data_IF_016936714682
#
_entry.id   IF_016936714682
#
_cell.length_a   1.000
_cell.length_b   1.000
_cell.length_c   1.000
_cell.angle_alpha   90.00
_cell.angle_beta   90.00
_cell.angle_gamma   90.00
#
_symmetry.space_group_name_H-M   'P 1'
#
loop_
_entity.id
_entity.type
_entity.pdbx_description
1 polymer ?
#
# COMPACT_ATOMS: atom_id res chain seq x y z
N UNK A 1 -28.13 -26.74 -31.37
CA UNK A 1 -27.89 -28.53 -31.30
C UNK A 1 -26.67 -29.07 -30.93
N UNK A 2 -26.21 -29.78 -29.22
CA UNK A 2 -25.46 -30.28 -29.65
C UNK A 2 -24.94 -31.48 -29.75
N UNK A 3 -24.43 -31.15 -30.74
CA UNK A 3 -23.72 -32.67 -31.19
C UNK A 3 -22.49 -33.52 -30.43
N UNK A 4 -23.06 -34.31 -30.14
CA UNK A 4 -22.48 -35.42 -29.64
C UNK A 4 -21.07 -35.74 -30.33
N UNK A 5 -19.78 -35.16 -29.87
CA UNK A 5 -17.98 -35.24 -29.92
C UNK A 5 -18.41 -37.13 -30.23
N UNK A 6 -18.71 -37.57 -31.61
CA UNK A 6 -18.32 -38.99 -31.82
C UNK A 6 -16.87 -38.95 -31.07
N UNK A 7 -16.84 -40.70 -30.75
CA UNK A 7 -15.35 -41.02 -30.51
C UNK A 7 -14.10 -40.92 -31.17
N UNK A 8 -13.33 -39.92 -31.44
CA UNK A 8 -12.49 -39.27 -31.94
C UNK A 8 -11.21 -40.09 -31.83
N UNK A 9 -10.79 -41.35 -32.90
CA UNK A 9 -9.50 -42.08 -32.72
C UNK A 9 -8.45 -40.88 -33.42
N UNK A 10 -8.68 -40.22 -32.54
CA UNK A 10 -7.23 -39.83 -32.69
C UNK A 10 -5.74 -40.27 -32.75
N UNK A 11 -5.67 -41.45 -32.21
CA UNK A 11 -4.37 -42.37 -32.31
C UNK A 11 -3.89 -42.98 -33.24
N UNK A 12 -5.09 -43.81 -34.12
CA UNK A 12 -4.98 -44.00 -35.10
C UNK A 12 -4.68 -43.21 -36.36
N UNK A 13 -5.64 -42.24 -36.41
CA UNK A 13 -5.33 -41.13 -37.47
C UNK A 13 -4.00 -40.95 -38.09
N UNK A 14 -4.07 -40.65 -39.42
CA UNK A 14 -2.57 -40.49 -40.02
C UNK A 14 -2.19 -38.91 -39.84
N UNK A 15 -0.79 -38.58 -39.95
CA UNK A 15 -0.54 -37.14 -39.38
C UNK A 15 -1.00 -36.09 -40.52
N UNK A 16 -0.79 -36.49 -41.90
CA UNK A 16 -2.06 -35.52 -42.82
C UNK A 16 -3.46 -35.12 -42.58
N UNK A 17 -4.02 -35.91 -42.22
CA UNK A 17 -5.18 -35.58 -41.22
C UNK A 17 -5.75 -35.26 -40.04
N UNK A 18 -4.33 -35.25 -39.31
CA UNK A 18 -4.51 -34.22 -38.37
C UNK A 18 -3.60 -32.82 -38.81
N UNK A 19 -3.23 -32.65 -39.55
CA UNK A 19 -2.86 -31.16 -40.21
C UNK A 19 -4.06 -30.65 -40.52
N UNK A 20 -4.94 -31.17 -41.71
CA UNK A 20 -5.92 -30.67 -42.33
C UNK A 20 -6.94 -30.13 -41.10
N UNK A 21 -6.95 -31.08 -39.86
CA UNK A 21 -7.97 -31.09 -39.35
C UNK A 21 -7.46 -30.07 -37.62
N UNK A 22 -6.33 -29.65 -37.84
CA UNK A 22 -5.85 -28.54 -36.95
C UNK A 22 -6.39 -27.43 -37.96
N UNK A 23 -6.09 -27.13 -39.06
CA UNK A 23 -5.92 -26.09 -40.03
C UNK A 23 -7.27 -26.08 -39.94
N UNK A 24 -8.00 -26.52 -40.28
CA UNK A 24 -9.84 -26.48 -40.42
C UNK A 24 -10.32 -25.72 -38.89
N UNK A 25 -9.90 -26.10 -37.73
CA UNK A 25 -10.62 -26.10 -36.82
C UNK A 25 -9.48 -24.97 -35.50
N UNK A 26 -8.34 -25.26 -35.75
CA UNK A 26 -7.67 -24.63 -34.97
C UNK A 26 -6.66 -23.27 -35.39
N UNK A 27 -6.90 -22.67 -36.83
CA UNK A 27 -6.28 -22.00 -36.82
C UNK A 27 -6.01 -20.59 -36.38
N UNK A 28 -4.38 -20.06 -36.34
CA UNK A 28 -4.66 -19.31 -35.79
C UNK A 28 -4.70 -19.22 -34.05
N UNK A 29 -4.60 -19.93 -33.42
CA UNK A 29 -5.19 -20.54 -32.45
C UNK A 29 -3.37 -20.94 -31.23
N UNK A 30 -3.37 -20.43 -30.34
CA UNK A 30 -2.05 -21.00 -29.32
C UNK A 30 -2.32 -22.34 -28.62
N UNK A 31 -1.18 -22.74 -28.62
CA UNK A 31 -1.53 -24.11 -27.84
C UNK A 31 -2.23 -24.02 -26.84
N UNK A 32 -2.17 -23.35 -26.14
CA UNK A 32 -3.16 -23.38 -24.71
C UNK A 32 -4.75 -22.90 -24.92
N UNK A 33 -4.80 -22.29 -25.84
CA UNK A 33 -5.97 -22.36 -26.55
C UNK A 33 -6.90 -24.13 -26.57
N UNK A 34 -5.66 -24.58 -27.62
CA UNK A 34 -6.23 -25.84 -28.06
C UNK A 34 -6.09 -26.45 -27.17
N UNK A 35 -5.17 -26.38 -26.34
CA UNK A 35 -4.77 -27.51 -25.38
C UNK A 35 -6.33 -27.52 -24.30
N UNK A 36 -7.33 -26.50 -23.95
CA UNK A 36 -8.26 -26.72 -23.38
C UNK A 36 -9.44 -26.64 -23.77
N UNK A 37 -9.39 -26.66 -25.53
CA UNK A 37 -10.73 -26.96 -26.51
C UNK A 37 -10.57 -28.88 -26.48
N UNK A 38 -9.33 -28.83 -26.89
CA UNK A 38 -9.44 -30.36 -26.96
C UNK A 38 -7.81 -30.65 -26.77
N UNK A 39 -8.00 -30.97 -25.33
CA UNK A 39 -7.32 -32.11 -25.07
C UNK A 39 -6.05 -33.35 -25.19
N UNK A 40 -7.50 -33.93 -25.71
CA UNK A 40 -7.07 -34.90 -26.17
C UNK A 40 -6.16 -35.12 -27.79
N UNK A 41 -6.98 -33.98 -28.36
CA UNK A 41 -5.72 -34.09 -29.60
C UNK A 41 -4.65 -33.49 -29.06
N UNK A 42 -4.40 -32.82 -28.65
CA UNK A 42 -3.45 -32.08 -28.27
C UNK A 42 -2.48 -32.91 -27.91
N UNK A 43 -2.65 -33.99 -26.93
CA UNK A 43 -1.81 -34.74 -26.40
C UNK A 43 -0.94 -35.77 -27.58
N UNK A 44 -2.09 -36.03 -28.48
CA UNK A 44 -1.63 -37.01 -29.76
C UNK A 44 -0.81 -36.22 -30.77
N UNK A 45 -1.07 -35.05 -31.12
CA UNK A 45 -0.14 -33.92 -31.95
C UNK A 45 1.38 -33.92 -31.35
N UNK A 46 0.86 -33.88 -29.75
CA UNK A 46 2.41 -33.63 -29.17
C UNK A 46 3.22 -34.69 -28.52
N UNK A 47 2.64 -35.90 -28.67
CA UNK A 47 3.32 -37.22 -28.28
C UNK A 47 3.71 -37.89 -29.83
N UNK A 48 3.38 -37.19 -30.85
CA UNK A 48 4.21 -37.44 -32.22
C UNK A 48 4.91 -36.36 -32.65
N UNK A 49 5.61 -35.51 -31.90
CA UNK A 49 6.12 -34.33 -32.48
C UNK A 49 5.86 -33.48 -33.09
N UNK A 50 4.53 -33.27 -33.74
CA UNK A 50 3.76 -32.46 -34.48
C UNK A 50 3.13 -30.82 -34.12
N UNK A 51 3.49 -31.11 -32.94
CA UNK A 51 2.84 -29.51 -32.41
C UNK A 51 3.52 -28.25 -32.61
N UNK A 52 5.33 -28.44 -33.24
CA UNK A 52 6.00 -27.21 -33.73
C UNK A 52 5.33 -26.69 -34.92
N UNK A 53 5.04 -28.00 -35.93
CA UNK A 53 4.38 -28.03 -37.12
C UNK A 53 3.37 -26.97 -37.30
N UNK A 54 2.03 -27.85 -36.30
CA UNK A 54 1.31 -27.02 -36.06
C UNK A 54 -0.28 -26.14 -35.60
N UNK A 55 0.77 -25.70 -34.62
CA UNK A 55 0.70 -24.43 -34.20
C UNK A 55 1.70 -23.70 -33.93
N UNK A 56 1.44 -22.72 -35.05
CA UNK A 56 2.78 -21.48 -34.24
C UNK A 56 2.54 -21.06 -32.68
N UNK A 57 4.39 -21.40 -32.07
CA UNK A 57 4.13 -21.00 -30.88
C UNK A 57 4.76 -19.56 -30.64
N UNK A 58 3.83 -18.69 -30.50
CA UNK A 58 3.80 -17.47 -30.05
C UNK A 58 4.81 -17.29 -28.86
N UNK A 59 5.71 -18.42 -28.81
CA UNK A 59 7.05 -18.54 -27.67
C UNK A 59 7.71 -18.13 -28.67
N UNK A 60 7.75 -17.06 -28.74
CA UNK A 60 9.72 -16.35 -29.01
C UNK A 60 10.64 -17.22 -28.81
N UNK A 61 11.46 -17.03 -30.48
CA UNK A 61 12.56 -18.33 -30.45
C UNK A 61 13.18 -18.02 -29.35
N UNK A 62 13.84 -19.29 -28.67
CA UNK A 62 14.93 -19.12 -27.51
C UNK A 62 16.18 -18.46 -28.03
N UNK A 63 16.13 -17.40 -27.56
CA UNK A 63 17.44 -16.73 -28.46
C UNK A 63 18.83 -17.27 -27.30
N UNK A 64 19.97 -17.53 -27.76
CA UNK A 64 21.14 -18.09 -27.84
C UNK A 64 21.68 -17.20 -26.89
N UNK A 65 21.49 -16.31 -25.75
CA UNK A 65 22.14 -15.12 -25.44
C UNK A 65 23.73 -15.71 -24.49
N UNK A 66 23.61 -17.22 -24.51
CA UNK A 66 24.82 -17.37 -23.79
C UNK A 66 25.87 -17.91 -24.79
N UNK A 67 25.63 -18.13 -26.19
CA UNK A 67 26.81 -17.90 -27.18
C UNK A 67 26.56 -16.63 -28.26
N UNK A 68 26.36 -15.95 -27.88
CA UNK A 68 26.49 -14.38 -27.98
C UNK A 68 27.71 -13.58 -27.18
N UNK A 69 28.82 -12.83 -27.98
CA UNK A 69 30.06 -12.26 -27.44
C UNK A 69 29.41 -10.87 -27.02
N UNK A 70 30.20 -10.32 -25.53
CA UNK A 70 29.76 -9.33 -25.01
C UNK A 70 29.57 -7.79 -25.91
N UNK A 71 30.04 -7.77 -27.75
CA UNK A 71 29.88 -6.93 -28.20
C UNK A 71 28.53 -6.78 -28.82
N UNK A 72 28.09 -8.26 -29.03
CA UNK A 72 26.97 -8.27 -29.71
C UNK A 72 25.54 -8.59 -28.39
N UNK A 73 25.92 -8.81 -27.67
CA UNK A 73 25.17 -7.85 -26.46
C UNK A 73 24.58 -7.11 -25.80
N UNK A 74 26.29 -5.88 -26.34
CA UNK A 74 26.26 -4.27 -26.42
C UNK A 74 24.95 -3.75 -27.20
N UNK A 75 25.68 -4.44 -28.42
CA UNK A 75 24.57 -3.54 -29.27
C UNK A 75 23.21 -4.03 -29.69
N UNK A 76 22.39 -5.10 -28.93
CA UNK A 76 21.12 -5.68 -29.11
C UNK A 76 20.51 -4.94 -27.71
N UNK A 77 21.58 -4.03 -26.71
CA UNK A 77 21.15 -3.62 -25.69
C UNK A 77 21.04 -2.09 -26.78
N UNK A 78 21.24 -1.53 -27.36
CA UNK A 78 21.34 0.15 -27.57
C UNK A 78 20.37 -0.52 -28.42
N UNK A 79 20.27 -1.30 -29.32
CA UNK A 79 18.87 -1.38 -30.48
C UNK A 79 17.35 -1.66 -29.57
N UNK A 80 17.70 -2.22 -28.59
CA UNK A 80 16.10 -2.70 -28.03
C UNK A 80 16.20 -2.20 -26.54
N UNK A 81 16.82 -1.65 -25.89
CA UNK A 81 16.42 -1.29 -24.42
C UNK A 81 17.69 0.09 -24.44
N UNK A 82 17.82 0.80 -25.23
CA UNK A 82 18.80 2.30 -24.84
C UNK A 82 17.52 3.16 -24.31
N UNK A 83 18.69 3.40 -22.93
CA UNK A 83 18.32 4.50 -21.78
C UNK A 83 17.52 3.52 -20.77
N UNK A 84 16.95 2.57 -21.19
CA UNK A 84 16.42 1.63 -19.72
C UNK A 84 17.24 1.07 -18.56
N UNK A 85 17.17 1.25 -16.93
CA UNK A 85 17.31 1.19 -16.02
C UNK A 85 17.07 -0.12 -16.12
N UNK A 86 18.45 -1.02 -15.11
CA UNK A 86 19.19 -2.29 -14.77
C UNK A 86 17.31 -2.95 -14.62
N UNK A 87 16.49 -2.45 -13.81
CA UNK A 87 15.00 -3.08 -13.39
C UNK A 87 14.17 -3.19 -14.31
N UNK A 88 14.13 -1.85 -15.34
CA UNK A 88 13.48 -1.49 -16.80
C UNK A 88 13.99 -2.95 -17.73
N UNK A 89 14.99 -3.81 -17.98
CA UNK A 89 15.32 -4.38 -18.70
C UNK A 89 14.95 -5.85 -17.93
N UNK A 90 15.50 -5.82 -16.82
CA UNK A 90 14.73 -7.07 -16.23
C UNK A 90 13.45 -7.27 -16.11
N UNK A 91 12.87 -6.23 -16.30
CA UNK A 91 11.19 -6.73 -16.65
C UNK A 91 10.56 -6.55 -17.80
N UNK A 92 11.74 -6.34 -18.49
CA UNK A 92 11.16 -6.59 -20.22
C UNK A 92 11.84 -7.76 -20.77
N UNK A 93 12.81 -8.29 -20.24
CA UNK A 93 13.55 -9.51 -20.36
C UNK A 93 14.60 -9.78 -19.88
N UNK A 94 14.00 -10.94 -18.65
CA UNK A 94 14.58 -11.65 -17.84
C UNK A 94 15.72 -12.30 -17.96
N UNK A 95 15.51 -13.21 -18.98
CA UNK A 95 16.53 -13.95 -19.61
C UNK A 95 17.72 -13.00 -20.26
N UNK A 96 17.56 -12.29 -21.35
CA UNK A 96 18.79 -11.09 -21.79
C UNK A 96 19.43 -10.72 -20.10
N UNK A 97 18.60 -9.57 -19.27
CA UNK A 97 19.38 -9.41 -17.84
C UNK A 97 19.72 -10.37 -17.26
N UNK A 98 19.42 -11.48 -17.56
CA UNK A 98 20.70 -12.50 -16.35
C UNK A 98 22.12 -12.82 -17.44
N UNK A 99 22.02 -12.99 -18.01
CA UNK A 99 23.57 -13.23 -19.38
C UNK A 99 24.29 -11.94 -18.94
N UNK A 100 23.19 -10.76 -19.29
CA UNK A 100 24.22 -9.58 -19.19
C UNK A 100 24.70 -9.26 -17.46
N UNK A 101 24.09 -9.82 -16.78
CA UNK A 101 24.72 -9.80 -15.30
C UNK A 101 25.83 -11.21 -14.80
N UNK A 102 25.60 -11.99 -15.76
CA UNK A 102 26.52 -13.04 -15.42
C UNK A 102 28.14 -12.49 -16.56
N UNK A 103 27.98 -11.98 -17.48
CA UNK A 103 29.45 -11.87 -18.31
C UNK A 103 29.31 -10.01 -17.30
N UNK A 104 28.48 -9.74 -16.18
CA UNK A 104 28.77 -7.85 -15.58
C UNK A 104 29.12 -7.17 -16.62
N UNK A 105 28.32 -6.84 -18.40
CA UNK A 105 28.54 -5.95 -18.72
C UNK A 105 27.87 -5.01 -18.37
N UNK A 106 26.68 -4.75 -17.41
CA UNK A 106 26.30 -3.73 -16.84
C UNK A 106 27.41 -2.80 -15.88
N UNK A 107 28.41 -3.57 -15.47
CA UNK A 107 29.65 -2.86 -14.67
C UNK A 107 30.88 -2.30 -15.90
N UNK A 108 30.34 -2.78 -16.91
CA UNK A 108 31.06 -2.52 -18.12
C UNK A 108 30.21 -1.12 -18.35
N UNK A 109 29.47 -0.42 -18.18
CA UNK A 109 28.74 0.86 -18.69
C UNK A 109 27.94 0.17 -19.59
N UNK A 110 27.37 -0.73 -19.55
CA UNK A 110 26.32 -0.84 -20.82
C UNK A 110 24.72 0.07 -20.69
N UNK A 111 24.60 0.29 -19.48
CA UNK A 111 23.32 1.53 -18.95
C UNK A 111 24.35 2.06 -18.42
N UNK A 112 23.81 3.63 -18.12
CA UNK A 112 24.04 4.30 -17.00
C UNK A 112 23.10 3.94 -16.10
N UNK A 113 24.36 3.36 -15.32
CA UNK A 113 23.88 3.26 -13.98
C UNK A 113 23.78 4.29 -13.23
N UNK A 114 21.89 4.23 -13.11
CA UNK A 114 21.98 5.30 -11.70
C UNK A 114 22.10 4.62 -10.24
N UNK A 115 22.62 3.06 -10.08
CA UNK A 115 23.36 3.55 -8.90
C UNK A 115 24.34 4.11 -9.09
N UNK A 116 23.95 5.48 -7.87
CA UNK A 116 24.57 6.11 -7.29
C UNK A 116 25.54 5.63 -5.88
N UNK A 117 26.59 5.49 -6.37
CA UNK A 117 27.59 5.00 -5.49
C UNK A 117 28.14 6.47 -4.14
N UNK A 118 26.88 6.07 -3.96
CA UNK A 118 26.78 7.24 -2.23
C UNK A 118 27.61 6.47 -1.71
N UNK A 119 28.62 5.22 -1.47
CA UNK A 119 29.58 4.55 -0.58
C UNK A 119 31.16 5.13 -1.28
N UNK A 120 31.32 5.29 -2.19
CA UNK A 120 32.41 6.44 -2.51
C UNK A 120 32.37 7.57 -2.81
N UNK A 121 31.85 8.07 -2.23
CA UNK A 121 31.77 9.62 -1.52
C UNK A 121 31.73 10.31 -0.40
N UNK A 122 32.50 11.35 -0.82
CA UNK A 122 32.82 11.94 1.02
C UNK A 122 31.70 12.17 1.75
N UNK A 123 31.85 12.69 3.11
CA UNK A 123 30.91 12.87 3.51
C UNK A 123 30.57 14.49 3.31
N UNK A 124 31.63 15.42 2.44
CA UNK A 124 31.10 16.54 2.52
C UNK A 124 30.80 16.81 1.13
N UNK A 125 30.71 15.94 0.32
CA UNK A 125 29.75 15.58 -1.09
C UNK A 125 28.47 14.73 -0.66
N UNK A 126 28.59 14.19 0.20
CA UNK A 126 27.09 13.78 0.97
C UNK A 126 26.08 15.21 1.42
N UNK A 127 26.68 15.58 2.24
CA UNK A 127 26.81 16.48 3.03
C UNK A 127 25.90 17.91 1.87
N UNK A 128 27.08 18.14 1.15
CA UNK A 128 26.47 19.10 -0.16
C UNK A 128 25.29 18.81 -0.61
N UNK A 129 24.82 17.19 -1.26
CA UNK A 129 24.09 16.34 -2.11
C UNK A 129 22.92 16.94 -1.22
N UNK A 130 23.22 16.96 0.05
CA UNK A 130 21.62 16.98 1.48
C UNK A 130 20.95 18.43 0.94
N UNK A 131 21.82 19.31 1.13
CA UNK A 131 21.80 20.68 0.66
C UNK A 131 20.96 20.91 -0.12
N UNK A 132 21.60 20.37 -1.52
CA UNK A 132 20.68 20.68 -2.76
C UNK A 132 19.59 19.97 -3.15
N UNK A 133 19.31 18.85 -2.64
CA UNK A 133 18.12 18.37 -3.23
C UNK A 133 17.38 18.04 -1.90
N UNK A 134 17.62 18.10 -0.23
CA UNK A 134 16.53 17.79 0.46
C UNK A 134 16.77 18.53 1.60
N UNK A 135 17.11 19.64 1.32
CA UNK A 135 16.76 21.04 2.77
C UNK A 135 15.88 21.00 2.93
N UNK A 136 15.74 21.06 4.83
CA UNK A 136 14.33 21.07 5.52
C UNK A 136 13.47 20.04 5.40
N UNK A 137 13.52 18.74 4.94
CA UNK A 137 13.14 17.25 4.22
C UNK A 137 13.22 16.99 5.61
N UNK A 138 12.69 15.92 6.43
CA UNK A 138 12.45 15.07 7.61
C UNK A 138 13.27 13.83 7.00
N UNK A 139 13.29 13.16 8.48
CA UNK A 139 13.99 12.06 8.02
C UNK A 139 13.57 10.69 7.02
N UNK A 140 11.92 10.82 7.33
CA UNK A 140 11.15 10.09 6.71
C UNK A 140 10.94 10.18 5.15
N UNK A 141 10.77 11.58 4.95
CA UNK A 141 10.83 12.14 3.75
C UNK A 141 12.05 11.64 2.64
N UNK A 142 13.06 11.84 3.51
CA UNK A 142 14.80 11.51 2.52
C UNK A 142 14.57 9.76 2.31
N UNK A 143 14.49 9.52 3.18
CA UNK A 143 13.84 7.69 3.46
C UNK A 143 13.31 7.47 2.26
N UNK A 144 12.01 8.16 1.86
CA UNK A 144 11.43 7.44 0.94
C UNK A 144 11.75 8.05 -0.46
N UNK A 145 12.51 9.10 -0.35
CA UNK A 145 13.00 9.59 -1.72
C UNK A 145 14.14 8.79 -2.19
N UNK A 146 14.88 8.83 -1.13
CA UNK A 146 16.26 8.10 -1.32
C UNK A 146 17.05 7.51 -0.35
N UNK A 147 15.99 6.39 -0.32
CA UNK A 147 16.80 5.06 0.81
C UNK A 147 18.48 4.63 0.62
N UNK A 148 18.81 4.62 -0.42
CA UNK A 148 20.00 4.51 -0.32
C UNK A 148 20.65 5.52 0.18
N UNK A 149 20.72 6.69 -0.30
CA UNK A 149 21.76 8.13 0.12
C UNK A 149 21.25 8.13 1.93
N UNK A 150 20.10 7.42 2.38
CA UNK A 150 19.25 7.85 3.65
C UNK A 150 20.54 6.44 4.49
N UNK A 151 20.65 5.33 3.99
CA UNK A 151 21.41 4.33 4.61
C UNK A 151 22.99 4.79 4.51
N UNK A 152 23.50 5.45 3.62
CA UNK A 152 24.98 5.75 3.51
C UNK A 152 25.04 6.49 4.39
N UNK A 153 24.57 7.82 4.86
CA UNK A 153 24.50 9.00 5.63
C UNK A 153 24.15 8.71 6.96
N UNK A 154 23.36 7.22 7.59
CA UNK A 154 22.96 7.15 8.52
C UNK A 154 24.48 6.28 9.10
N UNK A 155 25.08 5.39 8.06
CA UNK A 155 25.31 4.55 8.57
C UNK A 155 26.92 5.35 9.10
N UNK A 156 27.67 6.28 8.38
CA UNK A 156 28.41 7.40 8.32
C UNK A 156 27.91 8.30 9.58
N UNK A 157 26.71 8.15 10.56
CA UNK A 157 26.62 9.35 11.00
C UNK A 157 26.03 10.51 11.32
N UNK A 158 25.63 10.77 9.76
CA UNK A 158 25.79 12.11 9.93
C UNK A 158 24.54 12.88 9.63
N UNK A 159 23.21 11.95 9.78
CA UNK A 159 21.91 11.92 10.01
C UNK A 159 21.72 13.04 11.06
N UNK A 160 22.20 12.83 12.16
CA UNK A 160 21.97 14.02 13.21
C UNK A 160 22.35 15.23 13.03
N UNK A 161 23.58 15.62 11.85
CA UNK A 161 24.19 16.95 11.51
C UNK A 161 23.11 17.49 10.58
N UNK A 162 22.88 16.67 9.54
CA UNK A 162 22.14 16.95 8.55
C UNK A 162 20.69 17.11 8.41
N UNK A 163 20.30 16.46 9.23
CA UNK A 163 18.89 16.29 9.07
C UNK A 163 18.40 16.19 10.66
N UNK A 164 17.81 17.62 11.44
CA UNK A 164 17.33 18.31 12.73
C UNK A 164 16.99 17.31 13.39
N UNK A 165 16.94 16.03 14.53
CA UNK A 165 16.06 15.61 15.13
C UNK A 165 15.26 17.14 15.69
N UNK A 166 14.08 16.99 15.56
CA UNK A 166 12.73 17.28 16.63
C UNK A 166 12.33 15.63 17.04
N UNK A 167 13.59 16.06 18.21
CA UNK A 167 13.23 14.94 19.36
C UNK A 167 12.99 15.65 19.74
N UNK A 168 11.07 15.44 19.68
CA UNK A 168 9.69 16.17 20.27
C UNK A 168 9.91 15.37 21.89
N UNK A 169 9.87 16.05 22.94
CA UNK A 169 10.13 15.60 24.41
C UNK A 169 8.91 15.38 24.84
N UNK A 170 8.15 13.92 24.20
CA UNK A 170 7.09 13.65 24.47
C UNK A 170 6.52 13.86 25.86
N UNK A 171 7.33 13.24 26.69
CA UNK A 171 7.37 13.22 28.41
C UNK A 171 6.89 14.39 28.85
N UNK A 172 7.79 15.57 28.50
CA UNK A 172 7.36 17.09 29.34
C UNK A 172 6.14 17.54 28.66
N UNK A 173 5.46 16.90 27.78
CA UNK A 173 4.73 17.83 26.82
C UNK A 173 3.15 17.19 27.61
N UNK A 174 1.89 18.52 27.98
CA UNK A 174 1.37 18.38 28.41
C UNK A 174 0.00 17.15 27.62
N UNK A 175 -1.22 16.85 28.28
CA UNK A 175 -1.96 16.08 27.53
C UNK A 175 -2.69 16.85 26.29
N UNK A 176 -2.98 18.11 26.93
CA UNK A 176 -3.79 19.01 25.53
C UNK A 176 -3.12 19.24 24.01
N UNK A 177 -1.43 19.35 24.19
CA UNK A 177 -0.82 19.46 23.73
C UNK A 177 -0.38 17.77 22.63
N UNK A 178 -0.90 16.79 23.51
CA UNK A 178 -0.33 15.46 22.87
C UNK A 178 -1.88 15.02 21.96
N UNK A 179 -3.24 16.16 22.89
CA UNK A 179 -4.22 16.20 22.11
C UNK A 179 -4.25 16.32 20.86
N UNK A 180 -4.17 18.17 20.76
CA UNK A 180 -4.18 18.79 19.62
C UNK A 180 -3.08 18.19 18.45
N UNK A 181 -1.89 17.62 18.93
CA UNK A 181 -1.08 17.11 17.78
C UNK A 181 -1.70 15.64 17.78
N UNK A 182 -2.44 15.18 18.61
CA UNK A 182 -3.14 13.71 17.85
C UNK A 182 -4.27 14.49 16.84
N UNK A 183 -5.02 15.27 16.44
CA UNK A 183 -6.00 15.76 15.91
C UNK A 183 -4.89 16.29 14.90
N UNK A 184 -4.20 17.05 14.90
CA UNK A 184 -3.33 17.46 13.25
C UNK A 184 -2.94 16.44 13.04
N UNK A 185 -1.90 15.31 13.53
CA UNK A 185 -1.50 14.17 12.65
C UNK A 185 -2.41 12.79 12.70
N UNK A 186 -3.02 12.33 13.44
CA UNK A 186 -3.60 11.47 13.23
C UNK A 186 -4.46 11.14 13.71
N UNK A 187 -5.54 12.16 13.02
CA UNK A 187 -7.27 12.25 12.85
C UNK A 187 -7.43 11.00 12.26
N UNK A 188 -8.33 10.00 12.53
CA UNK A 188 -8.94 9.00 12.09
C UNK A 188 -8.25 7.94 11.84
N UNK A 189 -6.45 7.93 12.12
CA UNK A 189 -5.81 6.70 11.83
C UNK A 189 -6.18 5.41 13.09
N UNK A 190 -5.65 4.32 13.21
CA UNK A 190 -6.35 3.50 14.13
C UNK A 190 -4.91 3.78 14.51
N UNK A 191 -4.95 2.80 16.12
CA UNK A 191 -4.01 2.45 16.79
C UNK A 191 -2.68 2.34 16.38
N UNK A 192 -2.72 1.11 15.29
CA UNK A 192 -1.47 0.33 14.83
C UNK A 192 -1.03 0.98 13.93
N UNK A 193 -1.77 2.16 12.91
CA UNK A 193 -1.19 2.83 12.15
C UNK A 193 -0.81 4.19 13.06
N UNK A 194 -1.07 4.82 13.77
CA UNK A 194 -0.39 5.78 15.03
C UNK A 194 0.95 5.18 15.70
N UNK A 195 0.52 4.20 15.93
CA UNK A 195 2.01 3.10 16.43
C UNK A 195 3.03 3.08 15.35
N UNK A 196 2.77 2.73 14.06
CA UNK A 196 3.51 2.44 12.97
C UNK A 196 4.55 3.59 12.35
N UNK A 197 3.27 4.84 12.41
CA UNK A 197 3.59 6.48 12.28
C UNK A 197 4.98 6.41 13.25
N UNK A 198 4.50 7.07 14.51
CA UNK A 198 5.12 7.10 15.68
C UNK A 198 4.87 6.68 16.60
N UNK A 199 5.85 5.66 16.44
CA UNK A 199 6.10 4.43 18.47
C UNK A 199 6.29 5.50 19.59
N UNK A 200 6.96 6.85 19.05
CA UNK A 200 7.23 7.31 20.76
C UNK A 200 6.25 8.23 21.41
N UNK A 201 5.39 8.71 20.23
CA UNK A 201 4.15 9.47 20.61
C UNK A 201 3.26 8.06 21.40
N UNK A 202 2.84 7.04 20.53
CA UNK A 202 2.13 6.25 20.81
C UNK A 202 2.49 5.44 22.15
N UNK A 203 3.76 5.49 22.41
CA UNK A 203 3.95 4.98 23.64
C UNK A 203 3.97 6.25 24.91
N UNK A 204 3.78 7.24 24.92
CA UNK A 204 3.59 8.49 25.76
C UNK A 204 1.57 8.33 26.27
N UNK A 205 1.36 8.30 25.27
CA UNK A 205 -0.32 8.10 25.36
C UNK A 205 -0.62 7.36 25.55
N UNK A 206 0.02 5.66 25.87
CA UNK A 206 -0.50 4.59 26.51
C UNK A 206 0.09 4.43 28.01
N UNK A 207 1.20 5.19 28.29
CA UNK A 207 1.71 5.50 29.78
C UNK A 207 1.07 6.18 30.52
N UNK A 208 0.27 7.09 29.99
CA UNK A 208 -0.56 8.09 30.30
C UNK A 208 -1.63 7.88 30.52
N UNK A 209 -1.78 6.83 30.13
CA UNK A 209 -3.87 6.09 29.93
C UNK A 209 -4.80 6.67 28.86
N UNK A 210 -3.98 7.69 28.33
CA UNK A 210 -5.00 8.63 27.73
C UNK A 210 -5.03 8.15 26.23
N UNK A 211 -4.84 7.49 25.61
CA UNK A 211 -4.79 6.46 24.26
C UNK A 211 -6.32 6.23 23.95
N UNK A 212 -6.98 5.87 25.12
CA UNK A 212 -8.57 5.32 24.60
C UNK A 212 -9.53 6.51 24.04
N UNK A 213 -9.10 7.84 24.69
CA UNK A 213 -9.64 8.66 24.38
C UNK A 213 -9.19 9.55 23.10
N UNK A 214 -7.83 9.08 22.43
CA UNK A 214 -7.08 10.10 21.69
C UNK A 214 -7.24 9.21 20.37
N UNK A 215 -7.61 7.73 20.47
CA UNK A 215 -7.35 7.06 19.51
C UNK A 215 -8.10 5.44 20.09
N UNK A 216 -9.39 5.76 20.14
CA UNK A 216 -9.92 4.73 20.67
C UNK A 216 -10.02 3.23 19.22
N UNK A 217 -10.11 2.11 20.14
CA UNK A 217 -9.90 0.99 19.82
C UNK A 217 -11.20 0.82 18.84
N UNK A 218 -10.86 -0.20 17.72
CA UNK A 218 -11.95 0.03 16.48
C UNK A 218 -12.85 -1.42 16.88
N UNK A 219 -12.11 -2.23 17.95
CA UNK A 219 -13.05 -3.33 18.47
C UNK A 219 -12.74 -3.00 19.71
N UNK A 220 -14.42 -2.84 20.03
CA UNK A 220 -14.56 -2.54 21.70
C UNK A 220 -14.58 -3.94 22.33
N UNK A 221 -14.09 -4.15 23.29
CA UNK A 221 -13.87 -5.35 24.37
C UNK A 221 -15.54 -5.30 24.90
N UNK A 222 -15.96 -6.58 24.77
CA UNK A 222 -17.06 -6.73 26.00
C UNK A 222 -17.32 -5.75 27.42
N UNK A 223 -18.27 -5.38 27.67
CA UNK A 223 -18.77 -4.24 28.40
C UNK A 223 -17.98 -2.87 28.26
N UNK A 224 -17.24 -2.58 27.38
CA UNK A 224 -17.06 -1.41 26.61
C UNK A 224 -17.52 -0.37 26.89
N UNK A 225 -19.07 -0.42 26.93
CA UNK A 225 -20.14 0.67 26.88
C UNK A 225 -20.93 0.64 28.39
N UNK A 226 -20.12 -0.14 29.32
CA UNK A 226 -20.45 -0.09 30.61
C UNK A 226 -20.33 1.24 31.34
N UNK A 227 -18.84 1.90 31.04
CA UNK A 227 -18.45 2.79 31.01
C UNK A 227 -19.07 4.35 30.63
N UNK A 228 -19.67 5.55 31.37
CA UNK A 228 -20.00 6.44 30.74
C UNK A 228 -18.68 6.85 30.25
N UNK A 229 -17.67 7.16 30.25
CA UNK A 229 -16.66 7.97 30.07
C UNK A 229 -16.83 7.38 28.11
N UNK A 230 -16.39 6.51 27.96
CA UNK A 230 -16.22 5.36 27.15
C UNK A 230 -17.51 5.78 26.16
N UNK A 231 -19.27 6.01 26.53
CA UNK A 231 -19.80 6.54 26.30
C UNK A 231 -19.68 7.81 25.24
N UNK A 232 -18.97 8.82 26.36
CA UNK A 232 -18.74 10.19 26.06
C UNK A 232 -17.53 10.57 25.20
N UNK A 233 -16.55 9.63 25.13
CA UNK A 233 -15.59 9.47 24.12
C UNK A 233 -15.95 9.45 22.60
N UNK A 234 -17.00 8.64 22.81
CA UNK A 234 -17.69 7.86 21.15
C UNK A 234 -18.96 9.13 20.88
N UNK A 235 -19.55 9.82 21.65
CA UNK A 235 -20.53 10.71 21.62
C UNK A 235 -19.54 12.05 20.79
N UNK A 236 -18.87 12.36 21.66
CA UNK A 236 -17.78 13.57 20.95
C UNK A 236 -17.18 13.58 19.73
N UNK A 237 -17.41 12.33 19.02
CA UNK A 237 -16.35 11.87 17.93
C UNK A 237 -17.75 12.11 16.98
N UNK A 238 -19.51 11.85 16.98
CA UNK A 238 -20.21 12.03 16.61
C UNK A 238 -20.21 13.77 16.62
N UNK A 239 -20.55 14.38 17.93
CA UNK A 239 -20.65 15.67 17.70
C UNK A 239 -19.85 16.50 16.67
N UNK A 240 -18.63 16.45 17.24
CA UNK A 240 -17.77 16.80 16.00
C UNK A 240 -18.27 16.88 14.77
N UNK A 241 -18.61 15.72 13.95
CA UNK A 241 -19.34 15.41 13.15
C UNK A 241 -20.28 16.40 12.75
N UNK A 242 -21.12 16.34 13.65
CA UNK A 242 -22.76 17.92 13.97
C UNK A 242 -22.29 19.03 13.93
N UNK A 243 -20.95 19.42 14.08
CA UNK A 243 -20.76 20.62 14.24
C UNK A 243 -21.29 21.46 15.40
N UNK A 244 -20.53 20.80 16.68
CA UNK A 244 -20.61 20.80 18.15
C UNK A 244 -22.41 20.07 18.22
N UNK A 245 -22.88 20.21 17.84
CA UNK A 245 -24.55 19.51 18.09
C UNK A 245 -24.61 18.29 18.59
N UNK A 246 -25.18 18.47 19.79
CA UNK A 246 -25.38 17.07 20.30
C UNK A 246 -26.60 15.97 19.71
N UNK A 247 -26.37 14.99 19.35
CA UNK A 247 -27.07 14.10 18.73
C UNK A 247 -28.25 13.50 18.69
N UNK A 248 -28.65 13.07 18.19
CA UNK A 248 -30.46 12.51 18.44
C UNK A 248 -29.80 10.97 17.88
N UNK A 249 -31.09 9.82 18.42
CA UNK A 249 -30.96 8.82 17.88
C UNK A 249 -30.52 8.08 16.76
N UNK A 250 -31.41 9.03 15.86
CA UNK A 250 -31.23 8.77 13.99
C UNK A 250 -29.64 9.16 13.23
N UNK A 251 -28.94 10.20 14.24
CA UNK A 251 -27.54 10.33 13.75
C UNK A 251 -26.38 9.51 14.39
N UNK A 252 -26.57 8.99 15.66
CA UNK A 252 -26.01 7.55 16.39
C UNK A 252 -26.02 6.24 15.77
N UNK A 253 -27.63 6.26 15.22
CA UNK A 253 -27.66 4.84 14.39
C UNK A 253 -26.94 4.71 13.17
N UNK A 254 -26.85 5.83 12.60
CA UNK A 254 -26.09 5.94 11.25
C UNK A 254 -24.62 5.64 11.69
N UNK A 255 -23.86 6.19 12.56
CA UNK A 255 -22.58 5.66 12.94
C UNK A 255 -22.37 4.70 13.49
N UNK A 256 -23.08 4.20 14.77
CA UNK A 256 -22.61 3.02 15.62
C UNK A 256 -23.58 2.85 16.39
N UNK A 257 -24.30 1.51 15.61
CA UNK A 257 -24.98 0.89 15.87
C UNK A 257 -25.10 0.20 17.33
N UNK A 258 -24.06 -0.10 18.05
CA UNK A 258 -23.54 -0.46 18.84
C UNK A 258 -23.26 0.37 20.15
N UNK A 259 -22.98 1.64 20.03
CA UNK A 259 -23.34 2.77 20.77
C UNK A 259 -24.60 3.05 21.19
N UNK A 260 -25.42 2.92 20.33
CA UNK A 260 -26.92 3.13 20.67
C UNK A 260 -27.69 2.06 21.35
N UNK A 261 -27.11 0.81 21.29
CA UNK A 261 -27.33 -0.27 22.01
C UNK A 261 -26.78 -0.43 23.15
N UNK A 262 -25.33 0.55 23.40
CA UNK A 262 -24.72 0.19 25.08
C UNK A 262 -25.45 1.08 26.00
N UNK A 263 -25.76 2.28 25.22
CA UNK A 263 -26.84 3.48 26.03
C UNK A 263 -27.53 3.29 26.29
N UNK A 264 -28.72 2.22 25.73
CA UNK A 264 -30.54 1.74 26.14
C UNK A 264 -29.83 0.52 27.59
N UNK A 265 -28.58 0.03 27.05
CA UNK A 265 -28.90 -1.36 27.65
C UNK A 265 -27.99 -1.15 29.09
N UNK A 266 -27.15 0.24 29.59
CA UNK A 266 -26.15 0.21 30.45
C UNK A 266 -26.91 1.92 31.47
N UNK A 267 -26.82 2.52 29.89
CA UNK A 267 -27.13 4.21 30.93
C UNK A 267 -28.89 4.47 30.91
N UNK A 268 -29.27 3.61 30.58
CA UNK A 268 -30.86 4.01 30.20
C UNK A 268 -31.20 4.13 29.19
N UNK A 269 -31.37 5.82 28.66
CA UNK A 269 -31.74 6.48 27.51
C UNK A 269 -30.76 7.99 27.82
N UNK A 270 -30.88 7.91 26.07
CA UNK A 270 -29.71 9.12 25.46
C UNK A 270 -29.93 10.27 26.19
N UNK A 271 -31.45 10.24 26.29
CA UNK A 271 -31.63 12.03 27.35
C UNK A 271 -30.62 12.19 28.55
N UNK A 272 -30.88 10.88 29.28
CA UNK A 272 -30.19 10.29 30.60
C UNK A 272 -28.80 11.06 30.20
N UNK A 273 -27.87 9.98 29.00
CA UNK A 273 -26.78 10.47 28.67
C UNK A 273 -26.25 11.80 28.95
N UNK A 274 -27.32 12.46 27.98
CA UNK A 274 -26.96 14.18 27.78
C UNK A 274 -27.15 14.76 29.07
N UNK A 275 -28.24 14.63 30.03
CA UNK A 275 -27.90 14.94 31.49
C UNK A 275 -26.96 14.66 31.94
N UNK A 276 -26.07 13.18 31.98
CA UNK A 276 -25.05 13.16 32.98
C UNK A 276 -23.77 13.64 32.35
N UNK A 277 -23.60 14.01 31.02
CA UNK A 277 -22.66 14.50 30.08
C UNK A 277 -22.58 16.18 30.72
N UNK A 278 -23.82 16.60 31.12
CA UNK A 278 -24.08 17.87 31.21
C UNK A 278 -23.98 18.85 30.45
N UNK A 279 -24.50 18.82 29.10
CA UNK A 279 -24.89 19.05 28.16
C UNK A 279 -26.67 19.39 27.78
N UNK A 280 -27.61 19.22 29.05
CA UNK A 280 -28.69 20.11 29.22
C UNK A 280 -28.14 21.36 29.76
N UNK A 281 -27.14 21.47 31.02
CA UNK A 281 -26.94 23.19 31.11
C UNK A 281 -26.62 23.73 29.96
N UNK A 282 -25.53 23.52 29.59
CA UNK A 282 -24.52 24.34 28.34
C UNK A 282 -25.57 24.63 27.32
N UNK A 283 -26.92 23.82 26.86
CA UNK A 283 -27.48 24.27 26.20
C UNK A 283 -28.87 25.48 26.60
N UNK A 284 -28.72 25.33 27.83
CA UNK A 284 -29.78 26.33 28.49
C UNK A 284 -28.69 27.38 28.83
N UNK A 285 -27.76 27.44 29.06
CA UNK A 285 -26.67 28.64 29.27
C UNK A 285 -26.83 29.15 27.69
N UNK A 286 -26.36 28.87 26.87
CA UNK A 286 -26.59 29.52 25.68
C UNK A 286 -27.65 30.16 24.87
N UNK A 287 -29.09 29.34 25.45
CA UNK A 287 -30.06 30.22 25.10
C UNK A 287 -30.69 31.59 26.05
N UNK A 288 -29.95 31.44 27.45
CA UNK A 288 -29.97 32.72 28.08
C UNK A 288 -29.02 33.81 27.66
N UNK A 289 -27.69 33.47 26.78
CA UNK A 289 -26.82 34.45 26.34
C UNK A 289 -27.69 35.20 25.52
N UNK A 290 -28.84 33.75 24.00
CA UNK A 290 -29.18 34.38 23.00
C UNK A 290 -30.37 35.11 23.82
N UNK A 291 -31.12 35.26 24.60
CA UNK A 291 -32.06 35.86 24.95
C UNK A 291 -31.90 37.19 25.52
N UNK A 292 -30.84 37.13 26.33
CA UNK A 292 -29.66 38.81 26.43
C UNK A 292 -29.23 39.78 25.45
N UNK A 293 -29.10 39.12 24.73
CA UNK A 293 -28.55 39.66 23.17
C UNK A 293 -29.63 39.92 22.73
N UNK A 294 -31.01 39.53 22.52
CA UNK A 294 -32.12 39.69 21.83
C UNK A 294 -33.56 40.83 22.72
N UNK A 295 -32.72 41.15 24.24
CA UNK A 295 -33.34 42.05 25.11
C UNK A 295 -32.82 43.20 25.22
N UNK A 296 -31.35 43.25 24.22
CA UNK A 296 -31.04 44.54 24.68
C UNK A 296 -31.71 45.55 22.93
N UNK A 297 -32.31 45.14 22.14
CA UNK A 297 -32.94 46.10 21.45
C UNK A 297 -34.33 46.66 21.42
#
# INVERSE_FOLDING_TARGET
MSEKKSKRDWKNMSNDKLKEYCNDNYAGMSRNEVQKIDGSFYQVIGNRGLLNELIESKIKPRREWKSMSNDELKEYYHENYAGMSRSEVAKADSSFYMIVIEKKLFDEGLTESKHRDWQSKSDEELKQHYHDNYSGMNRSEVQKIDGSFYQVIGNRGLLDELIERKLIDWEGMSDEKLEEHCQENYSGMSRSEVQRECKGFYNIILKREIADKLIPPTRKPNGYYQDIDNIQIELEIIIKQLDGKFPRVKDIKKISTGLLTGIYDYHGSLTTVKIQLGYADKEMEVLKEILEELGDE
#
